data_IF_993270683047
#
_entry.id   IF_993270683047
#
_cell.length_a   1.000
_cell.length_b   1.000
_cell.length_c   1.000
_cell.angle_alpha   90.00
_cell.angle_beta   90.00
_cell.angle_gamma   90.00
#
_symmetry.space_group_name_H-M   'P 1'
#
loop_
_entity.id
_entity.type
_entity.pdbx_description
1 polymer ?
#
# COMPACT_ATOMS: atom_id res chain seq x y z
N UNK A 1 -58.62 -25.91 51.79
CA UNK A 1 -59.44 -24.98 51.19
C UNK A 1 -58.33 -24.11 50.40
N UNK A 2 -58.61 -24.34 49.31
CA UNK A 2 -57.76 -23.68 47.26
C UNK A 2 -57.00 -24.19 47.48
N UNK A 3 -56.56 -24.96 46.29
CA UNK A 3 -55.39 -24.91 45.26
C UNK A 3 -54.91 -23.38 44.65
N UNK A 4 -53.91 -23.11 44.47
CA UNK A 4 -53.60 -22.74 42.95
C UNK A 4 -52.46 -22.78 42.64
N UNK A 5 -51.97 -23.48 41.16
CA UNK A 5 -50.64 -24.09 40.73
C UNK A 5 -50.30 -22.13 40.20
N UNK A 6 -49.16 -22.47 40.57
CA UNK A 6 -48.29 -21.52 39.68
C UNK A 6 -47.63 -22.08 38.30
N UNK A 7 -47.85 -21.73 37.01
CA UNK A 7 -47.19 -22.33 36.02
C UNK A 7 -45.91 -21.10 35.74
N UNK A 8 -44.76 -22.06 35.81
CA UNK A 8 -43.38 -21.51 35.54
C UNK A 8 -43.55 -21.13 33.92
N UNK A 9 -44.03 -19.51 33.15
CA UNK A 9 -43.93 -19.14 32.21
C UNK A 9 -42.16 -19.52 31.63
N UNK A 10 -41.79 -20.09 30.87
CA UNK A 10 -40.59 -20.48 30.01
C UNK A 10 -41.01 -19.01 28.95
N UNK A 11 -40.53 -18.09 29.10
CA UNK A 11 -39.72 -17.04 28.57
C UNK A 11 -39.19 -17.25 26.92
N UNK A 12 -39.56 -17.45 26.04
CA UNK A 12 -39.02 -18.18 24.98
C UNK A 12 -39.02 -17.15 24.24
N UNK A 13 -37.52 -16.56 24.28
CA UNK A 13 -37.12 -15.16 23.38
C UNK A 13 -37.64 -15.76 21.93
N UNK A 14 -38.32 -15.35 20.98
CA UNK A 14 -38.40 -15.56 19.81
C UNK A 14 -36.82 -15.05 19.24
N UNK A 15 -35.84 -15.86 19.26
CA UNK A 15 -35.15 -15.16 18.03
C UNK A 15 -36.13 -15.59 16.45
N UNK A 16 -36.19 -14.32 15.90
CA UNK A 16 -36.25 -14.53 14.47
C UNK A 16 -35.16 -14.75 13.61
N UNK A 17 -35.21 -16.09 13.40
CA UNK A 17 -34.86 -16.74 12.07
C UNK A 17 -34.91 -16.19 10.95
N UNK A 18 -34.07 -14.70 10.62
CA UNK A 18 -33.98 -13.86 8.62
C UNK A 18 -33.71 -15.11 8.37
N UNK A 19 -34.32 -15.59 7.47
CA UNK A 19 -33.81 -16.68 6.56
C UNK A 19 -32.77 -15.80 5.90
N UNK A 20 -31.95 -16.22 5.41
CA UNK A 20 -30.97 -15.34 3.71
C UNK A 20 -31.50 -16.02 3.16
N UNK A 21 -32.60 -15.80 2.37
CA UNK A 21 -32.83 -16.07 0.92
C UNK A 21 -31.46 -16.01 -0.12
N UNK A 22 -30.87 -17.12 -0.30
CA UNK A 22 -29.41 -17.05 -1.53
C UNK A 22 -30.28 -17.21 -2.86
N UNK A 23 -30.32 -16.07 -3.52
CA UNK A 23 -30.81 -15.76 -4.54
C UNK A 23 -29.82 -16.31 -5.32
N UNK A 24 -30.17 -18.04 -6.12
CA UNK A 24 -29.39 -18.60 -7.19
C UNK A 24 -29.19 -17.14 -8.14
N UNK A 25 -28.17 -16.56 -8.56
CA UNK A 25 -27.50 -16.43 -9.33
C UNK A 25 -28.04 -17.61 -10.92
N UNK A 26 -28.72 -17.18 -11.78
CA UNK A 26 -29.63 -17.70 -12.77
C UNK A 26 -28.09 -17.32 -14.08
N UNK A 27 -27.05 -18.28 -14.04
CA UNK A 27 -25.82 -18.02 -15.22
C UNK A 27 -27.14 -18.03 -16.82
N UNK A 28 -27.00 -16.41 -17.10
CA UNK A 28 -27.13 -16.62 -18.01
C UNK A 28 -25.68 -16.53 -18.92
N UNK A 29 -25.44 -17.38 -19.64
CA UNK A 29 -24.66 -17.81 -20.73
C UNK A 29 -24.53 -16.85 -21.81
N UNK A 30 -23.67 -15.21 -21.57
CA UNK A 30 -23.11 -14.58 -22.35
C UNK A 30 -21.78 -14.67 -22.41
N UNK A 31 -21.20 -15.75 -23.24
CA UNK A 31 -20.20 -15.67 -23.84
C UNK A 31 -18.99 -14.84 -23.57
N UNK A 32 -19.21 -13.76 -23.25
CA UNK A 32 -18.22 -12.49 -22.92
C UNK A 32 -17.36 -13.29 -22.26
N UNK A 33 -15.79 -13.46 -22.68
CA UNK A 33 -14.70 -13.43 -22.19
C UNK A 33 -14.55 -13.02 -20.04
N UNK A 34 -14.20 -13.73 -19.66
CA UNK A 34 -13.86 -13.06 -18.17
C UNK A 34 -13.51 -11.47 -18.17
N UNK A 35 -13.85 -10.90 -17.74
CA UNK A 35 -13.22 -9.34 -17.47
C UNK A 35 -11.77 -9.69 -16.89
N UNK A 36 -10.34 -9.02 -17.41
CA UNK A 36 -9.44 -9.38 -16.72
C UNK A 36 -9.15 -7.58 -16.31
N UNK A 37 -8.59 -7.93 -14.75
CA UNK A 37 -8.23 -6.99 -14.02
C UNK A 37 -6.67 -6.80 -13.78
N UNK A 38 -6.23 -5.59 -14.55
CA UNK A 38 -4.65 -5.72 -14.16
C UNK A 38 -4.54 -4.42 -12.87
N UNK A 39 -3.72 -4.17 -12.51
CA UNK A 39 -3.11 -3.50 -11.03
C UNK A 39 -1.84 -2.51 -11.36
N UNK A 40 -2.26 -0.97 -11.21
CA UNK A 40 -1.34 -0.18 -11.46
C UNK A 40 -0.62 0.38 -10.45
N UNK A 41 0.33 -0.14 -9.62
CA UNK A 41 0.94 0.06 -8.90
C UNK A 41 2.04 1.38 -8.42
N UNK A 42 2.32 2.28 -7.28
CA UNK A 42 3.33 3.33 -7.02
C UNK A 42 3.55 3.10 -5.83
N UNK A 43 4.34 3.36 -4.91
CA UNK A 43 4.89 3.59 -3.63
C UNK A 43 5.64 4.91 -3.47
N UNK A 44 4.87 5.91 -2.51
CA UNK A 44 5.39 6.62 -1.99
C UNK A 44 6.23 6.43 -0.56
N UNK A 45 7.37 7.05 -0.04
CA UNK A 45 7.86 6.91 0.62
C UNK A 45 8.55 7.93 1.76
N UNK A 46 8.95 7.80 3.15
CA UNK A 46 9.99 9.12 3.50
C UNK A 46 10.50 8.70 4.97
N UNK A 47 11.78 8.65 5.30
CA UNK A 47 12.18 8.89 6.39
C UNK A 47 11.45 10.02 7.30
N UNK A 48 11.48 9.37 8.59
CA UNK A 48 11.06 10.27 9.81
C UNK A 48 11.93 11.78 9.96
N UNK A 49 13.42 11.59 9.22
CA UNK A 49 14.24 12.49 9.94
C UNK A 49 15.04 13.24 8.03
N UNK A 50 13.54 12.52 7.19
CA UNK A 50 14.19 13.76 5.96
C UNK A 50 13.03 14.09 5.43
N UNK A 51 13.33 15.46 4.71
CA UNK A 51 11.97 16.21 4.19
C UNK A 51 11.29 15.26 3.27
N UNK A 52 10.02 15.27 2.96
CA UNK A 52 9.24 14.88 1.80
C UNK A 52 9.26 15.88 0.23
N UNK A 53 9.71 15.15 -0.46
CA UNK A 53 9.80 15.63 -2.15
C UNK A 53 8.84 14.92 -2.90
N UNK A 54 7.56 14.72 -3.34
CA UNK A 54 7.05 14.42 -4.30
C UNK A 54 7.61 13.73 -5.57
N UNK A 55 8.38 13.98 -5.94
CA UNK A 55 9.01 13.69 -7.35
C UNK A 55 10.42 13.13 -7.16
N UNK A 56 10.34 13.04 -5.63
CA UNK A 56 11.81 11.98 -5.68
C UNK A 56 11.57 10.82 -4.49
N UNK A 57 10.34 11.39 -3.98
CA UNK A 57 9.37 9.67 -2.97
C UNK A 57 8.65 9.06 -3.48
N UNK A 58 9.28 9.10 -4.53
CA UNK A 58 7.81 8.35 -5.14
C UNK A 58 8.43 7.37 -6.45
N UNK A 59 7.75 5.89 -6.34
CA UNK A 59 8.17 4.50 -6.76
C UNK A 59 7.14 3.82 -7.74
N UNK A 60 7.30 4.01 -9.36
CA UNK A 60 5.89 3.85 -9.66
C UNK A 60 6.34 2.23 -10.24
N UNK A 61 5.53 1.25 -10.13
CA UNK A 61 5.91 -0.04 -10.88
C UNK A 61 5.30 -0.47 -12.26
N UNK A 62 6.14 -0.40 -13.42
CA UNK A 62 6.03 -1.07 -14.58
C UNK A 62 6.22 -2.53 -14.95
N UNK A 63 5.39 -2.94 -15.06
CA UNK A 63 5.83 -4.83 -14.90
C UNK A 63 6.45 -4.72 -16.31
N UNK A 64 6.34 -3.90 -17.21
CA UNK A 64 7.34 -4.10 -18.46
C UNK A 64 9.08 -3.46 -18.30
N UNK A 65 9.16 -2.66 -17.39
CA UNK A 65 10.61 -1.93 -16.69
C UNK A 65 10.96 -3.03 -16.16
N UNK A 66 10.26 -3.22 -14.91
CA UNK A 66 10.24 -3.96 -13.93
C UNK A 66 9.92 -5.22 -13.29
N UNK A 67 11.04 -6.29 -12.94
CA UNK A 67 10.24 -7.26 -11.93
C UNK A 67 10.22 -7.37 -10.66
N UNK A 68 10.62 -6.60 -9.96
CA UNK A 68 10.32 -6.33 -8.43
C UNK A 68 10.75 -4.59 -8.30
N UNK A 69 10.42 -4.36 -7.20
CA UNK A 69 10.48 -2.80 -6.75
C UNK A 69 11.02 -2.76 -5.13
N UNK A 70 11.48 -2.06 -4.84
CA UNK A 70 11.54 -1.45 -2.99
C UNK A 70 12.40 -2.77 -1.97
N UNK A 71 12.72 -3.76 -2.86
CA UNK A 71 14.08 -4.30 -2.14
C UNK A 71 15.13 -4.12 -2.63
N UNK A 72 16.27 -4.20 -1.12
CA UNK A 72 17.30 -4.21 -1.51
C UNK A 72 17.84 -5.60 -2.38
N UNK A 73 18.90 -5.19 -3.51
CA UNK A 73 19.34 -6.25 -3.69
C UNK A 73 19.95 -7.41 -2.85
N UNK A 74 19.13 -8.54 -2.32
CA UNK A 74 19.66 -9.38 -1.36
C UNK A 74 21.14 -10.15 -1.77
N UNK A 75 21.60 -9.88 -3.27
CA UNK A 75 22.98 -10.18 -3.71
C UNK A 75 24.05 -9.33 -2.98
N UNK A 76 24.13 -8.18 -2.13
CA UNK A 76 24.83 -7.44 -1.71
C UNK A 76 25.13 -7.97 -0.54
N UNK A 77 26.21 -8.58 -0.32
CA UNK A 77 26.93 -8.97 0.43
C UNK A 77 27.29 -8.08 1.75
N UNK A 78 27.60 -6.96 1.05
CA UNK A 78 27.81 -5.95 2.43
C UNK A 78 27.20 -5.61 2.93
N UNK A 79 27.07 -5.39 4.09
CA UNK A 79 25.90 -4.29 4.89
C UNK A 79 25.89 -2.97 4.65
N UNK A 80 26.69 -2.30 4.60
CA UNK A 80 26.63 -0.85 4.54
C UNK A 80 26.28 -0.62 2.73
N UNK A 81 26.73 -1.41 1.73
CA UNK A 81 26.12 -1.07 0.51
C UNK A 81 24.77 -1.11 0.58
N UNK A 82 23.99 -2.43 1.35
CA UNK A 82 22.60 -2.48 1.13
C UNK A 82 22.00 -1.44 1.84
N UNK A 83 22.36 -1.03 3.03
CA UNK A 83 21.99 0.34 3.56
C UNK A 83 21.73 1.40 2.51
N UNK A 84 22.46 1.79 1.70
CA UNK A 84 22.68 2.82 1.26
C UNK A 84 21.78 2.77 -0.38
N UNK A 85 21.43 1.76 -0.16
CA UNK A 85 20.68 1.29 -1.24
C UNK A 85 19.08 1.15 -1.01
N UNK A 86 18.63 1.50 -0.07
CA UNK A 86 17.42 1.47 0.50
C UNK A 86 16.93 2.87 -0.16
N UNK A 87 15.68 2.44 -0.58
CA UNK A 87 14.50 3.60 -0.70
C UNK A 87 14.36 4.82 0.48
N UNK A 88 14.43 5.97 0.27
CA UNK A 88 13.75 7.00 1.15
C UNK A 88 12.71 6.49 2.07
N UNK A 89 13.11 5.48 3.15
CA UNK A 89 12.17 5.20 3.71
C UNK A 89 12.41 4.82 5.04
N UNK A 90 13.29 5.29 5.72
CA UNK A 90 14.17 4.86 7.04
C UNK A 90 13.73 3.80 7.46
N UNK A 91 13.18 3.04 8.10
CA UNK A 91 12.90 2.14 8.94
C UNK A 91 11.63 1.29 8.58
N UNK A 92 11.10 2.18 7.72
CA UNK A 92 9.82 1.35 6.90
C UNK A 92 10.48 0.76 5.50
N UNK A 93 9.99 -0.13 4.77
CA UNK A 93 10.58 -0.87 3.43
C UNK A 93 8.91 -1.03 2.72
N UNK A 94 9.28 -1.26 1.41
CA UNK A 94 7.94 -2.15 0.67
C UNK A 94 8.58 -2.93 -0.55
N UNK A 95 7.33 -3.81 -0.63
CA UNK A 95 7.89 -3.98 -2.35
C UNK A 95 6.83 -4.37 -3.27
N UNK A 96 7.29 -3.98 -4.73
CA UNK A 96 6.06 -4.95 -5.66
C UNK A 96 6.94 -5.71 -6.41
N UNK A 97 6.40 -7.02 -6.78
CA UNK A 97 7.16 -7.90 -7.77
C UNK A 97 5.78 -8.54 -8.43
N UNK A 98 6.65 -9.05 -10.00
CA UNK A 98 5.85 -9.73 -10.14
C UNK A 98 6.04 -11.18 -9.62
N UNK A 99 4.48 -11.97 -10.24
CA UNK A 99 4.93 -13.61 -10.12
C UNK A 99 5.57 -14.46 -10.58
N UNK A 100 6.46 -15.27 -10.11
CA UNK A 100 7.10 -16.33 -11.28
C UNK A 100 7.02 -16.11 -12.90
N UNK A 101 7.71 -14.96 -12.37
CA UNK A 101 9.22 -14.26 -13.73
C UNK A 101 8.62 -14.59 -15.34
N UNK A 102 8.74 -15.79 -15.73
CA UNK A 102 8.67 -16.44 -17.08
C UNK A 102 7.44 -17.74 -17.25
N UNK A 103 6.61 -17.68 -16.27
CA UNK A 103 5.05 -18.40 -16.28
C UNK A 103 3.82 -17.65 -17.17
N UNK A 104 3.73 -18.01 -18.07
CA UNK A 104 2.52 -17.35 -18.69
C UNK A 104 1.32 -17.79 -17.52
N UNK A 105 0.75 -18.38 -16.96
CA UNK A 105 -0.18 -18.80 -16.15
C UNK A 105 -0.25 -17.49 -14.76
N UNK A 106 1.19 -16.83 -14.85
CA UNK A 106 1.11 -15.68 -13.94
C UNK A 106 1.01 -14.50 -14.51
N UNK A 107 0.57 -14.36 -15.58
CA UNK A 107 0.87 -12.94 -16.53
C UNK A 107 -0.24 -12.15 -15.74
N UNK A 108 0.19 -11.00 -15.13
CA UNK A 108 -0.09 -9.88 -14.97
C UNK A 108 -0.57 -10.69 -13.51
N UNK A 109 -0.72 -11.52 -12.71
CA UNK A 109 -0.44 -11.76 -11.25
C UNK A 109 0.77 -10.93 -10.25
N UNK A 110 0.30 -10.33 -9.13
CA UNK A 110 1.44 -9.28 -8.87
C UNK A 110 1.44 -9.58 -6.89
N UNK A 111 2.44 -9.49 -6.61
CA UNK A 111 2.78 -9.45 -5.06
C UNK A 111 3.10 -8.12 -4.42
N UNK A 112 3.09 -7.57 -3.52
CA UNK A 112 3.28 -6.25 -3.17
C UNK A 112 2.92 -6.02 -1.37
N UNK A 113 3.40 -5.50 -0.55
CA UNK A 113 3.49 -4.98 0.63
C UNK A 113 4.13 -3.91 1.43
N UNK A 114 4.15 -3.63 2.24
CA UNK A 114 4.85 -2.65 3.12
C UNK A 114 5.11 -3.53 4.55
N UNK A 115 6.23 -2.93 5.18
CA UNK A 115 6.62 -3.66 6.43
C UNK A 115 7.39 -2.21 6.83
N UNK A 116 6.98 -2.38 8.39
CA UNK A 116 7.88 -1.07 9.44
C UNK A 116 8.62 -1.87 10.52
N UNK A 117 9.73 -1.30 9.94
CA UNK A 117 10.63 -1.97 11.46
C UNK A 117 10.89 -1.27 12.73
N UNK A 118 10.41 -2.06 13.33
CA UNK A 118 10.05 -2.19 15.01
C UNK A 118 11.30 -0.93 15.83
N UNK A 119 10.98 0.36 15.58
CA UNK A 119 12.06 1.39 16.43
C UNK A 119 12.41 1.11 17.61
N UNK A 120 12.00 0.37 18.66
CA UNK A 120 12.72 0.27 19.60
C UNK A 120 14.21 -0.79 19.74
N UNK A 121 14.21 -1.81 18.78
CA UNK A 121 15.71 -1.74 18.66
C UNK A 121 16.95 -1.28 18.32
N UNK A 122 16.86 -0.02 18.33
CA UNK A 122 17.29 1.10 17.58
C UNK A 122 18.55 1.37 19.44
N UNK A 123 17.35 0.97 20.43
CA UNK A 123 18.10 1.74 21.71
C UNK A 123 19.30 0.18 21.63
N UNK A 124 18.64 -1.04 21.39
CA UNK A 124 19.85 -2.42 21.17
C UNK A 124 21.28 -1.75 20.21
N UNK A 125 21.14 -0.92 19.64
CA UNK A 125 22.28 -0.73 18.42
C UNK A 125 21.67 -1.74 17.20
N UNK A 126 20.84 -1.98 17.15
CA UNK A 126 20.10 -2.85 16.04
C UNK A 126 19.65 -1.95 15.28
N UNK A 127 19.60 -1.94 13.62
CA UNK A 127 19.17 -0.58 12.47
C UNK A 127 17.41 -1.77 12.56
N UNK A 128 16.47 -1.04 12.75
CA UNK A 128 15.39 -1.28 12.40
C UNK A 128 14.93 -1.90 10.95
N UNK A 129 15.73 -1.09 10.21
CA UNK A 129 15.31 -1.00 8.61
C UNK A 129 16.17 -2.35 8.11
N UNK A 130 16.89 -3.31 8.83
CA UNK A 130 17.60 -4.39 8.33
C UNK A 130 16.79 -5.62 8.40
N UNK A 131 16.29 -5.50 9.42
CA UNK A 131 14.96 -6.32 9.32
C UNK A 131 13.57 -6.44 8.58
N UNK A 132 13.21 -5.30 7.94
CA UNK A 132 12.20 -4.91 7.56
C UNK A 132 12.40 -4.48 5.93
N UNK A 133 13.89 -4.32 5.47
CA UNK A 133 13.75 -4.38 3.74
C UNK A 133 14.45 -5.47 3.43
N UNK A 134 14.94 -6.43 4.36
CA UNK A 134 15.30 -7.98 4.54
C UNK A 134 13.99 -8.73 4.20
N UNK A 135 12.99 -8.62 5.34
CA UNK A 135 11.75 -9.00 5.19
C UNK A 135 10.98 -8.65 3.62
N UNK A 136 11.16 -7.61 3.19
CA UNK A 136 10.39 -6.86 1.76
C UNK A 136 11.40 -7.65 1.09
N UNK A 137 12.82 -7.86 1.05
CA UNK A 137 13.36 -8.03 -0.52
C UNK A 137 13.11 -9.46 -0.46
N UNK A 138 13.27 -10.50 0.55
CA UNK A 138 12.55 -11.99 0.80
C UNK A 138 11.85 -12.29 0.27
N UNK A 139 10.63 -11.75 0.39
CA UNK A 139 9.40 -11.75 0.09
C UNK A 139 9.40 -11.40 -1.63
N UNK A 140 9.73 -10.36 -1.99
CA UNK A 140 10.34 -10.47 -3.49
C UNK A 140 10.72 -11.31 -4.16
N UNK A 141 11.61 -11.51 -4.00
CA UNK A 141 12.38 -12.37 -4.25
C UNK A 141 11.90 -13.77 -4.35
N UNK A 142 11.08 -14.18 -3.31
CA UNK A 142 10.22 -15.79 -3.34
C UNK A 142 9.17 -15.31 -4.57
N UNK A 143 8.41 -14.40 -4.62
CA UNK A 143 7.20 -14.11 -5.38
C UNK A 143 7.75 -14.40 -6.75
N UNK A 144 9.01 -13.58 -6.83
CA UNK A 144 9.35 -13.73 -8.73
C UNK A 144 10.38 -15.18 -9.03
N UNK A 145 10.26 -15.81 -7.97
CA UNK A 145 10.90 -17.52 -8.07
C UNK A 145 9.71 -18.34 -8.35
N UNK A 146 8.66 -17.98 -7.65
CA UNK A 146 7.38 -18.71 -7.70
C UNK A 146 7.32 -20.08 -8.86
N UNK A 147 7.24 -21.02 -8.74
CA UNK A 147 7.27 -22.23 -9.83
C UNK A 147 5.77 -22.48 -10.28
N UNK A 148 4.80 -22.29 -8.66
CA UNK A 148 3.64 -22.82 -9.12
C UNK A 148 2.67 -21.68 -9.54
N UNK A 149 1.14 -22.45 -9.80
CA UNK A 149 0.28 -21.28 -10.11
C UNK A 149 -0.14 -20.09 -9.34
N UNK A 150 -0.40 -18.45 -9.87
CA UNK A 150 -0.22 -17.48 -9.17
C UNK A 150 -1.61 -17.21 -8.20
N UNK A 151 -2.74 -18.60 -8.41
CA UNK A 151 -3.77 -18.51 -7.41
C UNK A 151 -3.54 -19.71 -6.41
N UNK A 152 -1.87 -20.36 -5.91
CA UNK A 152 -2.13 -20.57 -5.51
C UNK A 152 -0.91 -20.32 -4.36
N UNK A 153 -0.48 -19.24 -4.67
CA UNK A 153 0.22 -18.31 -3.81
C UNK A 153 0.09 -16.92 -2.65
N UNK A 154 -0.51 -17.66 -1.56
CA UNK A 154 -0.88 -16.86 -0.19
C UNK A 154 -0.21 -15.83 0.09
N UNK A 155 -0.86 -14.52 0.57
CA UNK A 155 -0.12 -13.34 0.89
C UNK A 155 0.51 -13.92 2.72
N UNK A 156 0.08 -14.76 2.99
CA UNK A 156 0.70 -15.42 4.58
C UNK A 156 1.79 -16.24 4.25
N UNK A 157 1.69 -17.21 3.16
CA UNK A 157 2.90 -18.26 2.83
C UNK A 157 3.97 -17.21 2.27
N UNK A 158 3.67 -16.36 1.43
CA UNK A 158 4.79 -15.35 1.64
C UNK A 158 5.25 -14.78 2.37
N UNK A 159 4.32 -14.14 3.57
CA UNK A 159 5.10 -13.04 4.33
C UNK A 159 5.73 -14.69 5.55
N UNK A 160 5.41 -15.59 5.01
CA UNK A 160 6.15 -16.66 6.22
C UNK A 160 7.46 -17.31 5.38
N UNK A 161 7.31 -17.14 4.17
CA UNK A 161 8.71 -17.42 3.60
C UNK A 161 9.56 -16.69 3.68
N UNK A 162 9.33 -15.14 3.80
CA UNK A 162 9.37 -14.05 3.41
C UNK A 162 10.53 -13.91 5.43
N UNK A 163 9.80 -14.22 6.46
CA UNK A 163 10.51 -14.57 7.35
C UNK A 163 11.12 -15.13 7.56
N UNK A 164 10.91 -16.42 7.51
CA UNK A 164 11.93 -17.68 7.43
C UNK A 164 13.31 -17.16 6.83
N UNK A 165 13.27 -16.80 5.88
CA UNK A 165 14.53 -16.28 5.10
C UNK A 165 15.08 -15.07 5.92
N UNK A 166 14.45 -14.41 7.00
CA UNK A 166 15.05 -13.35 7.87
C UNK A 166 15.54 -13.64 8.89
N UNK A 167 14.88 -15.22 9.13
CA UNK A 167 16.00 -15.96 10.40
C UNK A 167 17.27 -16.89 10.00
N UNK A 168 17.24 -17.02 8.88
CA UNK A 168 18.12 -17.59 8.04
C UNK A 168 19.43 -16.87 8.03
N UNK A 169 19.14 -15.33 7.74
CA UNK A 169 19.65 -14.40 7.04
C UNK A 169 21.02 -14.24 8.67
N UNK A 170 21.93 -14.71 8.72
CA UNK A 170 23.22 -14.07 9.60
C UNK A 170 23.39 -12.42 9.43
N UNK A 171 23.08 -12.14 8.68
CA UNK A 171 23.56 -10.23 8.40
C UNK A 171 22.33 -9.67 9.11
N UNK A 172 21.59 -10.04 9.42
CA UNK A 172 19.93 -9.58 10.23
C UNK A 172 20.12 -10.16 11.36
N UNK A 173 21.23 -9.85 12.29
CA UNK A 173 21.10 -9.96 13.81
C UNK A 173 20.36 -10.40 14.56
N UNK A 174 19.37 -9.18 14.91
CA UNK A 174 18.12 -8.94 15.60
C UNK A 174 17.47 -8.10 14.38
N UNK A 175 16.30 -7.41 15.13
CA UNK A 175 15.34 -6.91 14.78
C UNK A 175 14.01 -7.31 14.82
N UNK A 176 12.81 -6.42 14.44
CA UNK A 176 11.63 -6.67 14.79
C UNK A 176 10.65 -5.92 13.70
N UNK A 177 9.50 -6.18 12.73
CA UNK A 177 9.19 -5.64 11.88
C UNK A 177 7.67 -5.92 11.83
N UNK A 178 6.56 -4.99 11.60
CA UNK A 178 5.36 -5.13 11.28
C UNK A 178 5.14 -5.55 9.76
N UNK A 179 4.00 -5.82 9.20
CA UNK A 179 4.29 -6.44 7.68
C UNK A 179 2.23 -6.31 7.02
N UNK A 180 2.27 -5.95 6.34
CA UNK A 180 0.77 -5.88 5.52
C UNK A 180 1.08 -6.49 4.17
N UNK A 181 1.05 -7.50 3.59
CA UNK A 181 0.91 -8.18 2.38
C UNK A 181 -0.04 -8.35 1.23
N UNK A 182 0.36 -8.05 0.17
CA UNK A 182 -0.92 -8.88 -0.97
C UNK A 182 -0.34 -9.42 -1.88
N UNK A 183 -1.33 -10.26 -2.57
CA UNK A 183 -1.15 -10.76 -3.39
C UNK A 183 -2.84 -11.16 -4.54
N UNK A 184 -2.47 -9.76 -5.93
CA UNK A 184 -3.30 -9.88 -6.83
C UNK A 184 -3.67 -10.16 -7.89
N UNK A 185 -4.68 -10.78 -8.45
CA UNK A 185 -4.98 -12.02 -9.42
C UNK A 185 -5.57 -11.27 -10.60
N UNK A 186 -5.42 -11.61 -11.84
CA UNK A 186 -5.79 -11.46 -13.14
C UNK A 186 -7.57 -11.15 -13.33
N UNK A 187 -8.33 -12.01 -12.10
CA UNK A 187 -9.51 -12.61 -12.29
C UNK A 187 -10.27 -11.37 -11.04
N UNK A 188 -9.38 -10.06 -10.58
CA UNK A 188 -9.57 -9.40 -9.52
C UNK A 188 -9.26 -9.88 -8.37
N UNK A 189 -9.10 -10.99 -7.60
CA UNK A 189 -8.98 -11.12 -6.38
C UNK A 189 -7.89 -11.08 -5.93
N UNK A 190 -7.71 -10.07 -4.96
CA UNK A 190 -6.68 -10.08 -4.20
C UNK A 190 -6.84 -10.90 -2.46
N UNK A 191 -5.63 -11.58 -2.06
CA UNK A 191 -5.47 -11.72 -0.91
C UNK A 191 -4.65 -11.29 -0.17
N UNK A 192 -4.87 -10.60 1.56
CA UNK A 192 -4.17 -10.13 1.93
C UNK A 192 -3.96 -10.54 3.55
N UNK A 193 -2.60 -10.39 3.82
CA UNK A 193 -2.30 -11.03 4.86
C UNK A 193 -1.57 -9.43 6.00
N UNK A 194 -2.19 -9.35 7.20
CA UNK A 194 -1.54 -8.09 7.90
C UNK A 194 -1.60 -8.64 9.09
N UNK A 195 0.13 -8.18 9.79
CA UNK A 195 0.72 -8.53 11.04
C UNK A 195 1.24 -7.12 11.56
N UNK A 196 0.53 -6.58 12.65
CA UNK A 196 0.79 -5.39 13.48
C UNK A 196 -0.34 -4.37 12.97
N UNK A 197 0.58 -2.69 12.71
CA UNK A 197 -0.45 -1.69 12.43
C UNK A 197 -0.18 -1.12 11.36
N UNK A 198 0.84 -1.47 10.48
CA UNK A 198 0.78 -1.91 9.48
C UNK A 198 -1.22 -1.88 8.99
N UNK A 199 -1.21 -1.44 8.17
CA UNK A 199 -2.94 -1.77 7.19
C UNK A 199 -3.09 -1.52 6.02
N UNK A 200 -4.64 -1.91 5.57
CA UNK A 200 -4.91 -1.64 3.99
C UNK A 200 -6.20 -0.67 4.49
N UNK A 201 -6.49 -0.43 3.06
CA UNK A 201 -8.14 0.24 3.01
C UNK A 201 -8.26 0.09 1.18
N UNK A 202 -9.51 -0.26 0.90
CA UNK A 202 -10.22 -0.15 -0.37
C UNK A 202 -11.14 0.72 -0.28
N UNK A 203 -10.95 1.59 -1.26
CA UNK A 203 -11.96 2.69 -1.46
C UNK A 203 -12.42 2.34 -3.02
N UNK A 204 -13.83 2.29 -3.05
CA UNK A 204 -14.38 2.22 -4.41
C UNK A 204 -15.85 3.43 -4.45
N UNK A 205 -15.53 3.74 -5.68
CA UNK A 205 -16.95 5.14 -5.81
C UNK A 205 -16.86 6.04 -4.85
N UNK A 206 -15.52 6.66 -4.09
CA UNK A 206 -15.98 7.36 -2.63
C UNK A 206 -16.43 7.02 -1.82
N UNK A 207 -15.74 5.94 -1.45
CA UNK A 207 -16.71 4.88 -0.75
C UNK A 207 -15.35 4.34 0.11
N UNK A 208 -15.39 3.91 1.54
CA UNK A 208 -14.28 2.92 2.67
C UNK A 208 -14.92 1.69 2.33
N UNK A 209 -14.90 0.69 1.57
CA UNK A 209 -15.35 -0.67 1.62
C UNK A 209 -15.14 -1.99 2.58
N UNK A 210 -13.21 -1.64 2.94
CA UNK A 210 -13.06 -2.70 3.74
C UNK A 210 -11.56 -1.85 3.91
N UNK A 211 -11.09 -2.15 5.10
CA UNK A 211 -9.81 -1.58 6.08
C UNK A 211 -9.66 -3.34 6.90
N UNK A 212 -8.40 -2.97 7.10
CA UNK A 212 -7.57 -3.77 7.87
C UNK A 212 -7.73 -3.19 9.89
N UNK A 213 -8.23 -4.07 10.64
CA UNK A 213 -8.15 -3.48 11.96
C UNK A 213 -6.74 -3.69 12.51
N UNK A 214 -6.01 -2.81 13.05
CA UNK A 214 -4.77 -2.79 14.10
C UNK A 214 -4.28 -4.09 14.76
N UNK A 215 -3.37 -4.83 14.87
CA UNK A 215 -3.28 -6.13 15.81
C UNK A 215 -1.74 -5.35 16.83
N UNK A 216 -2.84 -5.35 17.73
CA UNK A 216 -1.49 -4.72 18.75
C UNK A 216 -1.69 -5.54 20.28
N UNK A 217 -0.85 -5.47 20.87
CA UNK A 217 -0.54 -6.75 22.37
C UNK A 217 -0.76 -5.42 23.12
N UNK A 218 -0.46 -4.19 23.12
CA UNK A 218 -0.87 -3.05 23.95
C UNK A 218 -0.92 -1.91 23.07
N UNK A 219 -1.23 -0.16 23.65
CA UNK A 219 -1.20 0.74 22.79
C UNK A 219 0.14 1.20 22.50
N UNK A 220 0.45 1.72 21.06
CA UNK A 220 1.52 1.53 20.32
C UNK A 220 2.63 0.75 20.61
N UNK A 221 2.16 -0.56 20.57
CA UNK A 221 3.27 -1.84 20.66
C UNK A 221 2.20 -2.68 19.66
N UNK A 222 2.94 -2.85 18.60
CA UNK A 222 1.83 -3.43 17.66
C UNK A 222 2.75 -5.46 17.64
N UNK A 223 1.64 -6.39 16.89
CA UNK A 223 2.45 -7.49 16.40
C UNK A 223 3.86 -7.56 16.09
N UNK A 224 4.22 -8.09 16.03
CA UNK A 224 5.36 -7.88 15.16
C UNK A 224 6.20 -9.41 14.91
N UNK A 225 6.75 -9.61 13.89
CA UNK A 225 7.77 -10.50 13.70
C UNK A 225 9.48 -9.80 14.27
N UNK A 226 10.07 -11.43 14.69
CA UNK A 226 11.30 -10.84 15.42
C UNK A 226 12.57 -11.69 15.56
N UNK A 227 13.83 -11.27 15.03
CA UNK A 227 14.35 -11.92 15.26
C UNK A 227 15.46 -11.80 16.82
N UNK A 228 15.66 -13.27 17.74
CA UNK A 228 16.11 -12.60 18.94
C UNK A 228 17.20 -13.05 19.14
N UNK A 229 18.07 -12.37 19.54
CA UNK A 229 19.96 -13.18 19.03
C UNK A 229 19.87 -14.30 20.40
N UNK A 230 20.28 -15.11 20.46
CA UNK A 230 20.68 -16.83 21.97
C UNK A 230 20.89 -16.00 22.50
N UNK A 231 21.89 -15.07 22.86
CA UNK A 231 22.71 -14.51 23.91
C UNK A 231 20.89 -13.49 24.79
N UNK A 232 20.81 -12.84 24.00
CA UNK A 232 19.31 -12.12 24.55
C UNK A 232 18.14 -13.24 25.19
N UNK A 233 17.57 -14.29 24.64
CA UNK A 233 16.98 -15.17 24.87
C UNK A 233 17.50 -15.76 26.60
N UNK A 234 18.70 -16.07 26.24
CA UNK A 234 18.95 -17.05 27.16
C UNK A 234 19.55 -16.13 28.40
N UNK A 235 19.49 -14.54 28.23
CA UNK A 235 19.48 -13.67 29.69
C UNK A 235 18.02 -13.52 29.62
N UNK A 236 17.13 -13.59 28.89
CA UNK A 236 15.53 -13.10 29.53
C UNK A 236 15.27 -14.13 30.31
N UNK A 237 15.73 -15.64 29.66
CA UNK A 237 15.17 -16.98 31.01
C UNK A 237 16.02 -17.06 31.75
N UNK A 238 17.13 -16.27 31.78
CA UNK A 238 17.53 -16.72 33.40
C UNK A 238 16.92 -15.27 34.45
N UNK A 239 16.72 -13.90 33.61
CA UNK A 239 17.02 -12.91 34.54
C UNK A 239 15.25 -12.65 34.55
N UNK A 240 14.25 -13.32 33.53
CA UNK A 240 13.56 -12.80 33.48
C UNK A 240 13.13 -12.04 32.17
N UNK A 241 12.00 -12.19 31.77
CA UNK A 241 11.62 -10.85 30.76
C UNK A 241 10.76 -11.66 28.98
N UNK A 242 10.12 -11.19 28.48
CA UNK A 242 10.01 -11.84 27.03
C UNK A 242 10.10 -10.93 25.98
N UNK A 243 10.31 -11.42 24.93
CA UNK A 243 10.31 -10.59 24.03
C UNK A 243 9.23 -10.66 22.91
N UNK A 244 8.43 -9.81 22.19
CA UNK A 244 7.34 -9.56 20.99
C UNK A 244 8.03 -10.90 20.35
N UNK A 245 7.55 -11.67 20.03
CA UNK A 245 7.92 -12.50 18.41
C UNK A 245 6.55 -13.49 18.20
N UNK A 246 5.91 -12.46 17.54
CA UNK A 246 4.67 -13.04 16.98
C UNK A 246 5.14 -13.98 15.65
N UNK A 247 4.12 -14.53 14.99
CA UNK A 247 4.11 -15.23 13.99
C UNK A 247 3.57 -15.20 12.57
N UNK A 248 3.74 -15.62 11.56
CA UNK A 248 3.15 -15.40 10.14
C UNK A 248 1.69 -15.92 10.61
N UNK A 249 1.86 -16.93 11.21
CA UNK A 249 0.58 -18.01 11.75
C UNK A 249 -0.60 -16.67 12.45
N UNK A 250 -0.21 -15.51 12.96
CA UNK A 250 -0.67 -14.27 14.05
C UNK A 250 -1.44 -13.84 12.94
N UNK A 251 -1.30 -13.77 11.64
CA UNK A 251 -1.61 -12.69 10.34
C UNK A 251 -2.95 -13.07 10.55
N UNK A 252 -3.61 -11.63 10.18
CA UNK A 252 -5.37 -12.05 9.74
C UNK A 252 -5.10 -11.89 8.37
N UNK A 253 -6.01 -12.54 8.06
CA UNK A 253 -5.71 -13.03 6.45
C UNK A 253 -7.25 -12.40 5.82
N UNK A 254 -7.74 -11.72 4.58
CA UNK A 254 -8.66 -11.02 4.34
C UNK A 254 -8.96 -11.46 2.69
N UNK A 255 -9.45 -11.63 2.10
CA UNK A 255 -9.45 -11.74 0.75
C UNK A 255 -10.50 -10.57 -0.10
N UNK A 256 -10.28 -9.96 -0.68
CA UNK A 256 -11.27 -8.88 -1.65
C UNK A 256 -11.20 -9.09 -3.40
N UNK A 257 -12.31 -8.99 -3.38
CA UNK A 257 -12.69 -8.82 -5.10
C UNK A 257 -12.46 -7.65 -5.91
N UNK A 258 -11.41 -6.87 -6.01
CA UNK A 258 -11.41 -5.39 -6.63
C UNK A 258 -11.66 -5.38 -8.30
N UNK A 259 -12.28 -4.30 -8.61
CA UNK A 259 -13.23 -3.88 -9.82
C UNK A 259 -12.38 -2.69 -10.54
N UNK A 260 -12.50 -2.47 -11.71
CA UNK A 260 -12.06 -1.33 -12.51
C UNK A 260 -12.55 -0.23 -11.80
N UNK A 261 -11.42 0.94 -11.22
CA UNK A 261 -11.45 1.68 -10.66
C UNK A 261 -11.53 1.81 -9.09
N UNK A 262 -11.04 0.54 -8.73
CA UNK A 262 -10.99 0.16 -7.40
C UNK A 262 -9.73 1.06 -6.76
N UNK A 263 -8.99 1.32 -5.88
CA UNK A 263 -8.06 1.55 -5.18
C UNK A 263 -7.98 1.33 -3.87
N UNK A 264 -7.16 -0.12 -3.85
CA UNK A 264 -6.22 -0.14 -2.16
C UNK A 264 -5.36 0.77 -1.96
N UNK A 265 -5.33 0.82 -0.92
CA UNK A 265 -4.13 1.45 -0.01
C UNK A 265 -3.28 0.18 0.98
N UNK A 266 -2.18 0.42 0.82
CA UNK A 266 -1.25 -0.06 2.04
C UNK A 266 -0.65 0.71 3.03
N UNK A 267 -0.43 0.91 4.09
CA UNK A 267 0.82 1.67 4.22
C UNK A 267 1.23 1.20 5.89
N UNK A 268 2.35 2.36 6.23
CA UNK A 268 2.94 1.74 7.52
C UNK A 268 1.86 2.86 8.68
N UNK A 269 1.91 2.48 9.69
CA UNK A 269 1.70 3.41 11.05
C UNK A 269 2.20 4.76 11.24
N UNK A 270 3.02 4.95 10.25
CA UNK A 270 3.22 6.40 10.28
C UNK A 270 2.20 7.38 9.54
N UNK A 271 1.40 6.68 8.29
CA UNK A 271 0.20 7.45 7.88
C UNK A 271 -0.97 7.15 8.92
N UNK A 272 -1.22 6.05 9.45
CA UNK A 272 -2.69 5.77 10.70
C UNK A 272 -2.30 6.79 11.51
N UNK A 273 -1.39 7.12 12.15
CA UNK A 273 -1.16 7.81 13.59
C UNK A 273 -1.50 8.91 13.06
N UNK A 274 -1.30 9.61 12.19
CA UNK A 274 -1.72 10.97 11.72
C UNK A 274 -2.72 11.14 10.83
N UNK A 275 -3.02 10.63 10.32
CA UNK A 275 -4.22 10.44 9.05
C UNK A 275 -5.31 9.52 9.54
N UNK A 276 -7.18 9.75 9.19
CA UNK A 276 -7.77 8.66 9.76
C UNK A 276 -8.50 8.08 8.35
N UNK A 277 -9.12 7.12 8.17
CA UNK A 277 -9.69 6.62 7.34
C UNK A 277 -10.53 7.98 6.24
N UNK A 278 -11.27 8.71 6.96
CA UNK A 278 -12.20 9.57 6.07
C UNK A 278 -10.73 10.95 5.49
N UNK A 279 -10.04 11.00 6.09
CA UNK A 279 -9.28 12.00 5.56
C UNK A 279 -8.12 11.13 4.39
N UNK A 280 -7.81 10.24 4.34
CA UNK A 280 -7.49 9.91 3.64
C UNK A 280 -8.19 9.72 2.16
N UNK A 281 -9.67 8.75 2.56
CA UNK A 281 -10.91 8.97 1.86
C UNK A 281 -11.08 10.07 0.76
N UNK A 282 -10.61 11.50 1.87
CA UNK A 282 -11.27 12.65 1.49
C UNK A 282 -10.03 13.03 0.05
N UNK A 283 -8.53 12.39 0.50
CA UNK A 283 -7.73 12.57 -0.44
C UNK A 283 -7.39 11.77 -1.79
N UNK A 284 -7.87 10.68 -1.63
CA UNK A 284 -7.94 9.81 -2.42
C UNK A 284 -9.27 10.58 -3.55
N UNK A 285 -9.94 10.81 -3.05
CA UNK A 285 -11.42 11.15 -3.95
C UNK A 285 -10.82 12.28 -4.59
N UNK A 286 -10.61 13.61 -4.14
CA UNK A 286 -10.41 14.19 -4.49
C UNK A 286 -9.71 14.68 -5.67
N UNK A 287 -8.32 13.35 -5.83
CA UNK A 287 -7.40 12.97 -6.33
C UNK A 287 -7.61 12.23 -7.93
N UNK A 288 -9.08 11.07 -7.53
CA UNK A 288 -9.53 10.74 -8.38
C UNK A 288 -10.50 11.31 -9.26
N UNK A 289 -11.24 12.45 -9.05
CA UNK A 289 -12.26 13.16 -9.28
C UNK A 289 -11.38 14.35 -10.57
N UNK A 290 -10.22 14.88 -9.68
CA UNK A 290 -9.64 16.10 -10.44
C UNK A 290 -8.84 15.68 -11.53
N UNK A 291 -8.31 14.01 -11.21
CA UNK A 291 -7.79 13.54 -12.42
C UNK A 291 -8.91 13.11 -13.88
N UNK A 292 -10.41 13.08 -13.25
CA UNK A 292 -11.30 12.87 -14.00
C UNK A 292 -11.09 11.39 -13.82
N UNK A 293 -10.59 10.29 -13.20
CA UNK A 293 -10.26 8.88 -13.26
C UNK A 293 -12.18 8.46 -12.54
N UNK A 294 -12.36 9.18 -12.01
CA UNK A 294 -14.03 9.65 -11.23
C UNK A 294 -14.68 10.38 -12.17
N UNK A 295 -15.97 10.19 -12.54
CA UNK A 295 -16.93 11.30 -12.44
C UNK A 295 -18.00 11.36 -11.31
N UNK A 296 -18.21 12.56 -11.45
CA UNK A 296 -19.37 13.42 -10.18
C UNK A 296 -19.72 13.96 -11.05
N UNK A 297 -21.38 13.20 -10.96
CA UNK A 297 -22.09 14.15 -11.85
C UNK A 297 -23.27 14.24 -10.51
N UNK A 298 -24.19 15.44 -10.81
CA UNK A 298 -24.97 16.01 -9.76
C UNK A 298 -26.52 14.44 -9.71
N UNK A 299 -26.34 14.03 -11.00
CA UNK A 299 -27.46 12.99 -11.33
C UNK A 299 -27.03 11.39 -11.28
N UNK A 300 -26.09 10.69 -11.27
CA UNK A 300 -25.72 9.54 -11.38
C UNK A 300 -24.36 9.29 -10.45
N UNK A 301 -24.45 10.50 -9.43
CA UNK A 301 -23.53 10.35 -8.67
C UNK A 301 -21.96 9.83 -8.84
N UNK A 302 -20.96 9.25 -8.30
CA UNK A 302 -19.60 8.83 -8.54
C UNK A 302 -19.85 7.70 -9.23
N UNK A 303 -18.72 7.75 -10.55
CA UNK A 303 -18.40 6.38 -11.52
C UNK A 303 -17.01 6.53 -12.27
N UNK A 304 -16.86 5.15 -12.52
CA UNK A 304 -15.49 5.07 -13.19
C UNK A 304 -15.42 5.93 -14.79
N UNK A 305 -14.28 7.14 -14.97
CA UNK A 305 -13.64 7.00 -16.18
C UNK A 305 -13.56 5.91 -17.27
N UNK A 306 -14.50 6.45 -18.28
CA UNK A 306 -13.93 5.42 -19.75
C UNK A 306 -12.10 5.42 -19.67
N UNK A 307 -11.59 6.60 -19.80
CA UNK A 307 -10.43 6.98 -19.51
C UNK A 307 -9.10 6.82 -18.75
N UNK A 308 -9.75 5.70 -17.66
CA UNK A 308 -9.45 5.46 -16.30
C UNK A 308 -8.03 4.71 -16.84
N UNK A 309 -7.92 3.89 -17.87
CA UNK A 309 -6.59 3.18 -18.25
C UNK A 309 -5.44 4.05 -18.64
N UNK A 310 -6.11 5.23 -19.36
CA UNK A 310 -5.03 6.19 -19.90
C UNK A 310 -4.27 6.67 -18.45
N UNK A 311 -5.00 7.34 -17.50
CA UNK A 311 -4.52 7.91 -16.97
C UNK A 311 -3.62 6.93 -15.89
N UNK A 312 -3.90 5.90 -15.84
CA UNK A 312 -2.48 5.06 -14.64
C UNK A 312 -1.55 4.62 -15.75
N UNK A 313 -1.77 5.00 -16.91
CA UNK A 313 -0.16 4.32 -17.92
C UNK A 313 0.90 5.08 -17.28
N UNK A 314 2.09 4.68 -17.48
CA UNK A 314 2.97 4.90 -17.29
C UNK A 314 3.46 5.62 -19.11
N UNK A 315 2.80 5.04 -19.85
CA UNK A 315 3.56 5.61 -21.63
C UNK A 315 2.97 7.35 -21.98
N UNK A 316 3.84 8.09 -21.88
CA UNK A 316 3.26 9.83 -22.24
C UNK A 316 2.85 9.05 -23.56
N UNK A 317 1.25 9.59 -23.57
CA UNK A 317 0.50 10.43 -24.92
C UNK A 317 0.29 11.47 -24.77
N UNK A 318 0.73 11.98 -25.37
CA UNK A 318 1.02 13.84 -25.57
C UNK A 318 -0.56 14.18 -26.07
N UNK A 319 -1.08 14.59 -25.67
CA UNK A 319 -2.67 15.35 -25.88
C UNK A 319 -2.46 15.79 -27.23
N UNK A 320 -2.86 15.22 -28.49
CA UNK A 320 -3.19 15.69 -30.18
C UNK A 320 -3.81 17.48 -29.52
N UNK A 321 -2.85 18.18 -29.78
CA UNK A 321 -3.38 19.83 -29.78
C UNK A 321 -4.42 19.68 -31.59
N UNK A 322 -5.47 19.93 -31.20
CA UNK A 322 -6.44 20.17 -32.44
C UNK A 322 -5.41 21.07 -33.42
N UNK A 323 -5.25 21.48 -34.73
CA UNK A 323 -4.61 22.14 -35.97
C UNK A 323 -5.74 23.02 -35.73
N UNK A 324 -5.69 24.49 -36.16
CA UNK A 324 -5.82 25.58 -36.90
C UNK A 324 -4.75 26.61 -37.34
N UNK A 325 -4.75 26.51 -38.76
CA UNK A 325 -3.84 27.19 -39.73
C UNK A 325 -4.14 28.74 -39.75
N UNK A 326 -3.23 29.44 -39.81
CA UNK A 326 -3.12 30.69 -41.01
C UNK A 326 -1.79 31.41 -40.81
N UNK A 327 -0.68 31.78 -41.51
CA UNK A 327 0.06 32.80 -41.58
C UNK A 327 -0.72 33.46 -42.84
N UNK A 328 0.58 34.83 -43.52
CA UNK A 328 1.63 34.92 -43.82
C UNK A 328 2.70 36.35 -43.34
N UNK A 329 3.68 36.36 -42.72
CA UNK A 329 4.14 37.53 -43.04
C UNK A 329 4.66 38.96 -43.97
N UNK A 330 6.04 39.49 -44.14
CA UNK A 330 7.38 40.13 -43.32
C UNK A 330 7.08 41.28 -43.55
N UNK A 331 8.52 41.95 -42.95
CA UNK A 331 9.53 42.67 -43.31
C UNK A 331 9.24 44.03 -41.27
N UNK A 332 10.58 44.35 -40.94
CA UNK A 332 12.25 44.56 -41.55
C UNK A 332 12.90 44.72 -40.46
N UNK A 333 14.47 44.27 -40.60
CA UNK A 333 15.13 44.98 -40.16
C UNK A 333 15.98 45.68 -38.95
N UNK A 334 17.31 45.08 -37.93
CA UNK A 334 18.54 45.41 -37.44
C UNK A 334 18.03 46.04 -36.08
N UNK A 335 19.16 45.26 -35.08
CA UNK A 335 20.77 45.69 -34.77
C UNK A 335 20.80 44.79 -33.69
N UNK A 336 22.62 44.35 -33.34
CA UNK A 336 23.18 43.72 -32.54
C UNK A 336 23.00 43.66 -30.99
N UNK A 337 23.44 42.47 -30.20
CA UNK A 337 24.13 41.88 -29.12
C UNK A 337 24.15 40.52 -28.99
N UNK A 338 25.85 40.44 -28.93
CA UNK A 338 26.42 39.14 -28.44
C UNK A 338 26.39 38.79 -27.40
N UNK A 339 24.71 38.02 -26.73
CA UNK A 339 25.30 37.35 -25.23
C UNK A 339 24.37 35.95 -25.18
N UNK A 340 24.38 35.45 -25.97
CA UNK A 340 23.72 33.81 -25.92
C UNK A 340 24.08 32.44 -25.40
N UNK A 341 24.44 32.14 -24.64
CA UNK A 341 24.20 30.66 -24.27
C UNK A 341 22.98 30.26 -22.90
N UNK A 342 21.98 30.13 -23.66
CA UNK A 342 20.68 29.28 -23.30
C UNK A 342 21.35 28.08 -23.68
N UNK A 343 21.45 27.02 -22.65
CA UNK A 343 21.22 25.71 -23.00
C UNK A 343 19.69 25.43 -23.65
N UNK A 344 19.41 24.74 -24.48
CA UNK A 344 18.33 24.15 -24.83
C UNK A 344 19.33 22.87 -24.97
N UNK A 345 18.61 21.73 -24.33
CA UNK A 345 18.97 20.58 -24.08
C UNK A 345 18.08 19.89 -23.43
N UNK A 346 16.37 20.26 -23.22
CA UNK A 346 15.61 19.49 -24.30
C UNK A 346 15.82 17.37 -24.39
N UNK A 347 16.86 17.20 -23.83
CA UNK A 347 17.19 15.78 -23.45
C UNK A 347 16.95 15.14 -21.99
N UNK A 348 16.22 15.84 -21.37
CA UNK A 348 15.80 14.64 -19.93
C UNK A 348 14.28 15.14 -19.19
N UNK A 349 13.65 15.01 -19.79
CA UNK A 349 12.31 15.24 -19.51
C UNK A 349 11.80 13.89 -19.55
N UNK A 350 12.55 13.02 -19.72
CA UNK A 350 11.97 11.51 -19.90
C UNK A 350 12.00 11.53 -18.25
N UNK A 351 10.96 10.91 -17.81
CA UNK A 351 10.47 10.19 -16.44
C UNK A 351 10.10 11.38 -15.48
N UNK A 352 9.09 11.93 -15.50
CA UNK A 352 8.21 12.25 -14.23
C UNK A 352 7.63 11.49 -13.92
N UNK A 353 8.42 10.72 -12.70
CA UNK A 353 7.47 9.32 -12.38
C UNK A 353 6.08 9.98 -11.28
N UNK A 354 5.50 11.59 -11.43
CA UNK A 354 3.96 11.94 -11.12
C UNK A 354 3.00 12.21 -12.16
N UNK A 355 3.26 11.50 -13.54
CA UNK A 355 2.56 11.53 -14.38
C UNK A 355 1.66 10.56 -14.09
N UNK A 356 1.13 9.21 -13.25
CA UNK A 356 0.11 8.48 -13.46
C UNK A 356 -0.36 9.08 -12.10
N UNK A 357 -1.86 8.38 -12.21
CA UNK A 357 -2.84 8.51 -11.30
C UNK A 357 -2.29 7.43 -10.09
N UNK A 358 -1.23 6.37 -10.18
CA UNK A 358 -1.27 5.88 -8.67
C UNK A 358 -0.06 6.63 -7.88
N UNK A 359 0.64 7.07 -8.57
CA UNK A 359 1.57 7.41 -8.21
C UNK A 359 1.22 9.08 -7.54
N UNK A 360 0.13 9.91 -8.10
CA UNK A 360 -0.13 10.87 -7.72
C UNK A 360 -0.80 10.43 -6.45
N UNK A 361 -2.14 9.86 -6.28
CA UNK A 361 -2.51 9.02 -4.98
C UNK A 361 -1.41 8.73 -4.15
N UNK A 362 -0.46 8.23 -4.13
CA UNK A 362 0.52 7.69 -3.43
C UNK A 362 1.62 9.03 -2.30
N UNK A 363 1.15 9.68 -3.37
CA UNK A 363 2.66 10.80 -2.63
C UNK A 363 1.26 12.04 -2.60
N UNK A 364 0.52 11.87 -2.73
CA UNK A 364 -0.92 13.04 -1.88
C UNK A 364 -1.18 12.95 -0.55
N UNK A 365 -0.81 11.10 -0.42
CA UNK A 365 -1.33 10.54 0.85
C UNK A 365 -0.29 10.47 1.87
N UNK A 366 0.91 10.21 1.55
CA UNK A 366 2.26 10.37 1.87
C UNK A 366 2.57 12.03 2.46
N UNK A 367 2.59 12.75 1.52
CA UNK A 367 3.11 14.27 1.90
C UNK A 367 1.87 14.99 2.85
N UNK A 368 0.48 14.69 3.09
CA UNK A 368 -0.42 14.75 3.64
C UNK A 368 -0.05 14.50 5.13
N UNK A 369 0.37 13.12 5.26
CA UNK A 369 0.20 12.23 6.06
C UNK A 369 2.42 13.24 7.31
N UNK A 370 2.86 13.38 6.28
CA UNK A 370 4.53 13.89 6.54
C UNK A 370 3.97 15.05 7.05
N UNK A 371 3.01 15.91 6.79
CA UNK A 371 2.67 17.00 7.22
C UNK A 371 2.00 17.19 8.53
N UNK A 372 0.92 16.42 8.76
CA UNK A 372 0.41 16.27 10.17
C UNK A 372 1.05 15.09 10.86
N UNK A 373 2.14 14.86 10.45
CA UNK A 373 3.54 13.93 11.35
C UNK A 373 4.08 15.22 12.18
N UNK A 374 4.49 16.18 11.58
CA UNK A 374 5.02 17.64 12.00
C UNK A 374 4.18 18.48 12.76
N UNK A 375 3.16 18.62 12.61
CA UNK A 375 2.11 19.48 13.31
C UNK A 375 1.94 19.24 14.49
N UNK A 376 2.04 20.05 15.54
CA UNK A 376 2.62 19.96 16.70
C UNK A 376 0.99 20.15 17.41
N UNK A 377 0.18 21.50 16.56
CA UNK A 377 -0.95 21.82 16.72
C UNK A 377 -2.32 21.04 16.15
N UNK A 378 -1.98 19.85 15.48
CA UNK A 378 -3.62 19.13 15.51
C UNK A 378 -2.88 17.74 15.34
N UNK A 379 -4.38 17.13 16.61
CA UNK A 379 -4.21 16.06 17.38
C UNK A 379 -4.80 15.14 15.97
N UNK A 380 -3.82 14.46 15.93
CA UNK A 380 -4.16 13.34 14.80
C UNK A 380 -4.92 12.06 15.57
N UNK A 381 -4.88 10.59 15.07
CA UNK A 381 -5.44 9.78 15.36
C UNK A 381 -4.72 9.03 16.96
N UNK A 382 -3.41 9.27 16.51
CA UNK A 382 -2.21 8.50 17.60
C UNK A 382 -2.59 9.81 18.76
N UNK A 383 -2.85 10.78 18.55
CA UNK A 383 -2.90 11.48 20.03
C UNK A 383 -4.01 11.65 20.93
N UNK A 384 -5.09 11.12 19.97
CA UNK A 384 -6.82 10.58 20.45
C UNK A 384 -6.48 9.54 21.28
N UNK A 385 -5.97 8.70 20.92
CA UNK A 385 -5.38 7.40 21.47
C UNK A 385 -4.50 7.46 22.55
N UNK A 386 -3.57 8.27 22.65
CA UNK A 386 -2.76 8.80 23.91
C UNK A 386 -3.67 8.80 25.08
N UNK A 387 -4.46 10.15 24.63
CA UNK A 387 -5.48 11.00 25.46
C UNK A 387 -6.59 9.74 26.01
N UNK A 388 -7.07 8.54 24.87
CA UNK A 388 -7.95 7.69 25.86
C UNK A 388 -7.36 6.76 26.59
N UNK A 389 -5.81 6.46 26.08
CA UNK A 389 -5.33 5.18 27.22
C UNK A 389 -4.96 5.96 28.50
N UNK A 390 -3.99 7.20 28.18
CA UNK A 390 -3.19 8.07 29.16
C UNK A 390 -3.61 9.09 29.42
N UNK A 391 -5.54 9.22 30.24
CA UNK A 391 -5.69 10.66 29.92
C UNK A 391 -5.24 12.12 30.85
N UNK A 392 -4.01 10.95 31.86
CA UNK A 392 -3.19 12.31 32.41
C UNK A 392 -1.65 12.75 31.41
N UNK A 393 -1.47 11.87 30.15
CA UNK A 393 -0.66 12.77 29.59
C UNK A 393 -1.05 14.02 29.06
N UNK A 394 -0.19 14.63 28.45
CA UNK A 394 -0.32 15.90 28.04
C UNK A 394 -0.38 16.01 26.00
N UNK A 395 0.46 14.56 25.68
CA UNK A 395 0.28 14.45 24.34
C UNK A 395 -0.68 14.96 23.17
N UNK A 396 0.23 15.77 22.25
CA UNK A 396 -0.32 16.69 21.09
C UNK A 396 0.14 16.68 20.25
N UNK A 397 -0.81 16.73 18.68
CA UNK A 397 0.28 17.04 17.85
C UNK A 397 -0.14 15.53 16.83
N UNK A 398 1.38 15.93 15.72
CA UNK A 398 1.32 14.37 15.13
C UNK A 398 2.27 13.35 15.79
N UNK A 399 2.28 12.22 15.45
CA UNK A 399 3.43 11.82 15.63
C UNK A 399 4.39 11.57 14.48
N UNK A 400 5.41 11.84 14.27
CA UNK A 400 6.82 11.73 14.17
C UNK A 400 7.24 10.70 13.52
N UNK A 401 7.03 10.13 12.29
CA UNK A 401 7.58 8.90 12.26
C UNK A 401 7.51 8.47 10.68
N UNK A 402 8.41 7.45 10.24
CA UNK A 402 8.79 6.59 9.08
C UNK A 402 7.39 6.34 8.12
N UNK A 403 6.89 7.42 7.21
CA UNK A 403 6.25 7.06 5.80
C UNK A 403 5.98 5.96 5.18
N UNK A 404 5.44 5.25 4.47
CA UNK A 404 5.10 4.28 3.49
C UNK A 404 3.50 4.16 3.04
N UNK A 405 3.26 4.33 2.04
CA UNK A 405 2.15 4.36 1.37
C UNK A 405 2.38 3.15 -0.58
N UNK A 406 1.59 2.66 -0.27
CA UNK A 406 1.91 1.81 -1.36
C UNK A 406 0.37 1.70 -1.80
N UNK A 407 0.27 2.41 -2.99
CA UNK A 407 -1.50 2.33 -3.75
C UNK A 407 -1.91 1.41 -5.15
N UNK A 408 -2.22 0.62 -4.96
CA UNK A 408 -2.94 -0.13 -6.28
C UNK A 408 -4.58 0.24 -6.96
N UNK A 409 -3.83 0.56 -8.13
CA UNK A 409 -5.32 0.83 -8.60
C UNK A 409 -5.81 -0.42 -9.59
N UNK A 410 -6.86 -1.28 -9.72
CA UNK A 410 -7.48 -1.88 -10.67
C UNK A 410 -7.90 -1.47 -11.64
N UNK A 411 -7.52 -1.52 -13.01
CA UNK A 411 -7.94 -1.17 -14.32
C UNK A 411 -8.48 -2.46 -15.31
N UNK A 412 -9.81 -2.44 -15.74
CA UNK A 412 -10.31 -3.60 -16.50
C UNK A 412 -9.88 -3.87 -18.00
N UNK A 413 -9.03 -4.54 -18.40
CA UNK A 413 -8.42 -4.16 -19.62
C UNK A 413 -9.62 -4.42 -21.18
N UNK A 414 -9.27 -3.54 -22.19
CA UNK A 414 -9.90 -3.42 -23.10
C UNK A 414 -11.40 -2.76 -22.70
N UNK A 415 -11.73 -2.38 -21.57
CA UNK A 415 -13.30 -1.55 -21.35
C UNK A 415 -13.41 -0.42 -21.74
N UNK A 416 -12.34 0.18 -22.49
CA UNK A 416 -12.42 1.58 -23.10
C UNK A 416 -12.97 1.37 -24.86
N UNK A 417 -12.44 0.35 -25.08
CA UNK A 417 -12.58 -0.25 -26.45
C UNK A 417 -13.94 -0.63 -26.89
N UNK A 418 -14.78 -1.53 -26.13
CA UNK A 418 -16.14 -2.38 -25.85
C UNK A 418 -17.00 -1.19 -25.72
N UNK A 419 -16.97 0.17 -25.53
CA UNK A 419 -18.10 1.41 -25.36
C UNK A 419 -18.11 1.94 -26.87
N UNK A 420 -17.15 1.91 -27.20
CA UNK A 420 -17.01 2.84 -28.62
C UNK A 420 -17.10 2.46 -29.96
N UNK A 421 -17.56 0.90 -29.90
CA UNK A 421 -18.24 0.30 -30.84
C UNK A 421 -20.01 -0.14 -30.35
#
# INVERSE_FOLDING_TARGET
>A
MKRFSFISELTQTRLASRQFHSSRSLFSSSSSPPSRITYRIAVSSSGKSRRFHPSHNVYPFDPAQHDALGFTAIEERNPVLRRRKRPDSGEDSFFVSKIGGQNPSSLDAVAFGVADGVGGWAQSRVDPGDFSHGLCGYMAHSALAWKGPADKLRAKNLLQVGYDRVLEDEAIVAGGSTASVGIGLNDGRVDLANLGDSGSILFRLAAVHQYSTPQTHSFNTPYQLSVIPPRMRLQASIFGGDYLQDQPSDAAVTGIQMQHGDVLVLTTDGVFDNLNNQEILKLVTKRMVLSGAWTATDQMGISVSDDLDQLTSLSSTTPQQHSASTSPSPSAIDTDDPTSHKPNNTVDLLKNPMHSLQALLATTIAGEAKRASHNFRRDGPFAKEVQRYYPGDWFRGGKVDDICVLVVVAVEEGRGQRRQG
#
